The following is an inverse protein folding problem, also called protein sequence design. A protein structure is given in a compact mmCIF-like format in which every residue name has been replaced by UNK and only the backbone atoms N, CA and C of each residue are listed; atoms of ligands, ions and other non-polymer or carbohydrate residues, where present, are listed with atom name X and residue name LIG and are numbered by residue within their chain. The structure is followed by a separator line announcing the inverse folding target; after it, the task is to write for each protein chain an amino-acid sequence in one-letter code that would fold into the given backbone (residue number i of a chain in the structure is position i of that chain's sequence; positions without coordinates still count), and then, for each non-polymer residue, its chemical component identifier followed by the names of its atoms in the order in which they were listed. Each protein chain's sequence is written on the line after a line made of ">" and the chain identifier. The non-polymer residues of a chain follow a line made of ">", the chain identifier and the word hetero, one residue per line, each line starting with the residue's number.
data_IF_616174054673
#
_entry.id   IF_616174054673
#
_cell.length_a   1.000
_cell.length_b   1.000
_cell.length_c   1.000
_cell.angle_alpha   90.00
_cell.angle_beta   90.00
_cell.angle_gamma   90.00
#
_symmetry.space_group_name_H-M   'P 1'
#
loop_
_entity.id
_entity.type
_entity.pdbx_description
1 polymer ?
#
# COMPACT_ATOMS: atom_id res chain seq x y z
N UNK A 1 -15.75 -7.73 -14.03
CA UNK A 1 -15.06 -7.07 -12.47
C UNK A 1 -14.36 -5.75 -13.45
N UNK A 2 -13.65 -4.80 -12.41
CA UNK A 2 -13.41 -3.85 -13.60
C UNK A 2 -11.87 -3.72 -13.36
N UNK A 3 -11.62 -3.23 -14.72
CA UNK A 3 -9.62 -2.95 -14.79
C UNK A 3 -9.24 -2.57 -13.63
N UNK A 4 -7.56 -2.79 -13.60
CA UNK A 4 -6.91 -1.63 -13.00
C UNK A 4 -6.47 -0.60 -13.65
N UNK A 5 -6.66 -0.53 -14.64
CA UNK A 5 -6.49 0.95 -15.39
C UNK A 5 -7.13 1.48 -15.75
N UNK A 6 -8.51 1.04 -15.27
CA UNK A 6 -9.48 2.53 -15.29
C UNK A 6 -9.60 2.64 -13.94
N UNK A 7 -9.70 1.89 -13.10
CA UNK A 7 -9.16 2.31 -11.61
C UNK A 7 -8.40 3.50 -11.19
N UNK A 8 -7.06 3.09 -12.10
CA UNK A 8 -5.91 4.18 -12.21
C UNK A 8 -6.33 5.45 -12.88
N UNK A 9 -7.15 5.35 -14.00
CA UNK A 9 -7.65 6.82 -14.21
C UNK A 9 -8.90 7.69 -13.40
N UNK A 10 -9.46 6.86 -12.56
CA UNK A 10 -10.58 7.31 -11.26
C UNK A 10 -9.91 8.24 -11.07
N UNK A 11 -8.67 7.49 -10.06
CA UNK A 11 -7.88 7.89 -9.20
C UNK A 11 -7.08 8.87 -9.79
N UNK A 12 -6.44 9.03 -11.13
CA UNK A 12 -5.54 10.04 -11.09
C UNK A 12 -6.96 11.52 -11.46
N UNK A 13 -8.13 11.38 -12.12
CA UNK A 13 -8.77 12.61 -11.87
C UNK A 13 -9.31 12.79 -10.35
N UNK A 14 -9.16 12.13 -9.28
CA UNK A 14 -9.12 13.15 -7.93
C UNK A 14 -7.84 13.57 -7.44
N UNK A 15 -7.22 13.71 -7.67
CA UNK A 15 -5.86 14.85 -7.49
C UNK A 15 -5.99 16.13 -7.06
N UNK A 16 -6.11 16.71 -6.58
CA UNK A 16 -6.51 18.21 -5.95
C UNK A 16 -7.82 18.12 -5.24
N UNK A 17 -8.55 16.74 -5.07
CA UNK A 17 -9.71 16.70 -4.30
C UNK A 17 -9.84 16.78 -2.60
N UNK A 18 -10.44 17.86 -2.36
CA UNK A 18 -9.88 18.31 -0.46
C UNK A 18 -10.30 16.46 -0.21
N UNK A 19 -9.30 16.78 1.39
CA UNK A 19 -9.65 15.48 1.74
C UNK A 19 -10.21 15.57 3.33
N UNK A 20 -11.42 14.83 3.01
CA UNK A 20 -12.25 15.01 4.38
C UNK A 20 -12.07 13.57 5.32
N UNK A 21 -12.04 13.40 6.12
CA UNK A 21 -12.07 11.82 7.26
C UNK A 21 -13.45 11.46 7.21
N UNK A 22 -13.35 10.03 7.18
CA UNK A 22 -14.59 9.59 6.93
C UNK A 22 -15.89 9.95 5.66
N UNK A 23 -15.21 10.30 4.62
CA UNK A 23 -15.85 10.37 3.55
C UNK A 23 -15.43 9.81 2.32
N UNK A 24 -16.00 9.33 1.17
CA UNK A 24 -16.06 8.01 -0.01
C UNK A 24 -16.49 8.81 -1.43
N UNK A 25 -15.60 9.68 -1.84
CA UNK A 25 -15.54 10.50 -3.11
C UNK A 25 -17.10 11.27 -2.60
N UNK A 26 -18.00 12.07 -1.52
CA UNK A 26 -19.21 12.36 -1.77
C UNK A 26 -18.93 14.55 -1.54
N UNK A 27 -19.88 14.43 -2.36
CA UNK A 27 -20.38 16.07 -2.78
C UNK A 27 -20.06 16.53 -1.37
N UNK A 28 -19.18 17.71 -1.15
CA UNK A 28 -19.24 18.37 0.14
C UNK A 28 -20.45 19.55 0.00
N UNK A 29 -20.91 19.45 0.68
CA UNK A 29 -22.32 19.94 1.78
C UNK A 29 -22.27 20.54 3.22
N UNK A 30 -22.57 21.53 3.44
CA UNK A 30 -22.91 21.60 4.85
C UNK A 30 -23.31 20.78 5.92
N UNK A 31 -24.21 19.92 5.22
CA UNK A 31 -25.13 19.25 6.32
C UNK A 31 -23.90 17.54 6.30
N UNK A 32 -23.34 17.52 5.21
CA UNK A 32 -22.09 16.64 5.90
C UNK A 32 -21.27 16.76 6.09
N UNK A 33 -20.70 18.39 6.22
CA UNK A 33 -19.65 18.66 7.15
C UNK A 33 -20.04 18.72 8.74
N UNK A 34 -21.34 19.01 8.84
CA UNK A 34 -21.99 19.09 10.05
C UNK A 34 -21.88 17.68 10.89
N UNK A 35 -22.56 16.61 9.88
CA UNK A 35 -22.56 14.87 10.30
C UNK A 35 -21.00 14.57 10.70
N UNK A 36 -20.13 15.18 9.75
CA UNK A 36 -18.67 14.69 10.01
C UNK A 36 -17.93 15.10 11.14
N UNK A 37 -18.53 16.32 11.29
CA UNK A 37 -17.80 17.17 12.88
C UNK A 37 -18.63 16.19 14.10
N UNK A 38 -19.34 15.95 13.64
CA UNK A 38 -20.35 14.93 15.50
C UNK A 38 -19.83 13.83 15.13
N UNK A 39 -19.35 12.88 14.31
CA UNK A 39 -19.03 11.84 13.78
C UNK A 39 -17.62 11.49 14.02
N UNK A 40 -16.62 12.50 14.17
CA UNK A 40 -15.02 13.01 14.08
C UNK A 40 -14.74 14.07 14.62
N UNK A 41 -15.09 14.22 15.75
CA UNK A 41 -14.77 15.62 16.23
C UNK A 41 -13.48 16.06 15.93
N UNK A 42 -12.27 15.45 16.86
CA UNK A 42 -11.21 15.93 16.68
C UNK A 42 -10.39 15.57 15.58
N UNK A 43 -11.00 15.17 14.47
CA UNK A 43 -10.16 14.95 13.13
C UNK A 43 -10.80 16.36 12.42
N UNK A 44 -11.94 17.05 12.62
CA UNK A 44 -12.46 18.31 12.16
C UNK A 44 -12.17 19.57 12.72
N UNK A 45 -11.07 19.85 13.35
CA UNK A 45 -10.76 20.83 14.13
C UNK A 45 -9.94 21.75 13.17
N UNK A 46 -9.91 23.06 13.41
CA UNK A 46 -8.80 24.00 12.72
C UNK A 46 -8.96 24.26 11.04
N UNK A 47 -9.62 23.50 10.62
CA UNK A 47 -9.70 23.85 9.30
C UNK A 47 -10.95 24.47 8.45
N UNK A 48 -11.47 25.51 9.09
CA UNK A 48 -12.82 26.10 8.53
C UNK A 48 -12.62 26.71 7.35
N UNK A 49 -11.65 27.20 6.71
CA UNK A 49 -11.37 27.66 5.60
C UNK A 49 -11.53 26.73 3.97
N UNK A 50 -10.73 25.66 4.71
CA UNK A 50 -10.62 24.75 3.43
C UNK A 50 -12.29 23.98 3.48
N UNK A 51 -12.57 23.78 4.67
CA UNK A 51 -13.89 23.39 4.91
C UNK A 51 -14.82 24.23 4.04
N UNK A 52 -15.02 25.50 3.76
CA UNK A 52 -16.10 26.42 3.15
C UNK A 52 -15.74 26.48 1.56
N UNK A 53 -14.08 26.44 1.85
CA UNK A 53 -13.85 26.45 -0.24
C UNK A 53 -14.53 25.28 -0.74
N UNK A 54 -14.44 24.16 -0.36
CA UNK A 54 -14.94 23.11 -0.69
C UNK A 54 -16.20 22.57 -0.95
N UNK A 55 -17.03 23.71 0.13
CA UNK A 55 -18.71 23.15 -0.34
C UNK A 55 -18.81 24.53 -1.44
N UNK A 56 -18.31 25.49 -1.23
CA UNK A 56 -18.77 26.56 -2.37
C UNK A 56 -18.22 26.17 -3.60
N UNK A 57 -17.45 25.40 -3.82
CA UNK A 57 -16.65 24.75 -5.30
C UNK A 57 -17.36 23.63 -6.01
N UNK A 58 -18.07 22.89 -4.39
CA UNK A 58 -19.09 21.76 -4.39
C UNK A 58 -18.18 20.47 -4.91
N UNK A 59 -16.71 20.69 -4.04
CA UNK A 59 -16.09 19.77 -4.83
C UNK A 59 -16.00 18.00 -4.52
N UNK A 60 -15.75 17.22 -4.73
CA UNK A 60 -15.89 16.06 -4.69
C UNK A 60 -15.07 15.42 -2.89
N UNK A 61 -15.12 15.20 -2.25
CA UNK A 61 -14.31 14.59 -0.84
C UNK A 61 -14.26 13.38 -0.45
N UNK A 62 -12.79 12.82 -0.30
CA UNK A 62 -12.55 11.75 0.15
C UNK A 62 -11.65 11.90 1.44
N UNK A 63 -11.70 10.62 2.04
CA UNK A 63 -10.48 9.99 2.99
C UNK A 63 -9.65 8.97 1.59
N UNK A 64 -8.80 8.50 2.21
CA UNK A 64 -7.62 7.68 2.22
C UNK A 64 -8.34 6.34 1.52
N UNK A 65 -8.97 5.66 2.00
CA UNK A 65 -9.50 4.58 1.34
C UNK A 65 -10.72 5.14 1.04
N UNK A 66 -11.69 6.10 1.29
CA UNK A 66 -12.57 6.80 0.67
C UNK A 66 -12.41 6.75 -0.95
N UNK A 67 -11.01 7.60 -1.03
CA UNK A 67 -10.76 7.56 -2.97
C UNK A 67 -10.62 5.98 -3.36
N UNK A 68 -10.23 5.26 -2.98
CA UNK A 68 -10.71 3.56 -3.29
C UNK A 68 -11.95 3.32 -3.43
N UNK A 69 -12.98 3.24 -2.24
CA UNK A 69 -14.12 2.98 -2.16
C UNK A 69 -15.01 3.55 -3.38
N UNK A 70 -14.62 5.17 -3.29
CA UNK A 70 -15.65 6.12 -4.40
C UNK A 70 -15.53 5.43 -5.77
N UNK A 71 -14.04 4.53 -6.05
CA UNK A 71 -14.43 4.08 -7.26
C UNK A 71 -15.44 2.87 -7.61
N UNK A 72 -15.59 2.42 -6.69
CA UNK A 72 -16.62 1.11 -6.86
C UNK A 72 -18.03 1.38 -6.38
N UNK A 73 -17.99 2.63 -5.36
CA UNK A 73 -19.61 2.93 -4.77
C UNK A 73 -20.14 3.90 -6.41
N UNK A 74 -19.21 4.49 -6.78
CA UNK A 74 -19.63 4.94 -8.29
C UNK A 74 -19.98 4.79 -9.19
N UNK A 75 -19.83 3.29 -9.00
CA UNK A 75 -19.49 2.36 -10.81
C UNK A 75 -18.76 2.59 -11.88
N UNK A 76 -17.70 2.00 -10.83
CA UNK A 76 -15.96 2.59 -11.70
C UNK A 76 -16.14 3.73 -12.03
N UNK A 77 -16.03 5.08 -11.26
CA UNK A 77 -16.19 6.56 -11.48
C UNK A 77 -16.98 7.04 -11.81
N UNK A 78 -18.08 6.11 -13.00
CA UNK A 78 -18.96 6.97 -13.72
C UNK A 78 -19.55 8.00 -12.77
N UNK A 79 -20.20 7.69 -11.94
CA UNK A 79 -20.84 8.78 -11.13
C UNK A 79 -20.59 9.83 -10.99
N UNK A 80 -19.05 10.19 -10.18
CA UNK A 80 -18.25 10.92 -9.91
C UNK A 80 -18.21 11.84 -11.28
N UNK A 81 -17.55 11.11 -12.46
CA UNK A 81 -17.16 11.91 -14.37
C UNK A 81 -18.41 12.59 -14.14
N UNK A 82 -19.78 11.85 -14.21
CA UNK A 82 -21.32 12.94 -14.26
C UNK A 82 -21.14 14.25 -13.49
N UNK A 83 -20.90 13.76 -12.28
CA UNK A 83 -20.98 14.85 -11.18
C UNK A 83 -19.84 16.08 -11.50
N UNK A 84 -18.81 15.82 -11.55
CA UNK A 84 -17.91 16.33 -12.69
C UNK A 84 -18.16 17.17 -13.33
N UNK A 85 -18.62 16.59 -14.33
CA UNK A 85 -19.23 17.17 -15.55
C UNK A 85 -20.56 18.17 -15.61
N UNK A 86 -21.52 17.92 -15.00
CA UNK A 86 -22.52 18.20 -15.14
C UNK A 86 -23.01 19.20 -14.05
N UNK A 87 -22.49 18.61 -12.66
CA UNK A 87 -23.16 19.22 -11.12
C UNK A 87 -24.03 18.23 -11.13
N UNK A 88 -24.95 18.77 -10.45
CA UNK A 88 -26.33 17.75 -10.17
C UNK A 88 -26.20 17.23 -8.26
N UNK A 89 -26.58 16.40 -8.06
CA UNK A 89 -26.82 15.29 -7.04
C UNK A 89 -25.48 13.75 -7.22
N UNK A 90 -25.04 13.81 -6.71
CA UNK A 90 -23.47 12.65 -6.29
C UNK A 90 -23.80 11.64 -5.76
N UNK A 91 -25.16 10.26 -6.03
CA UNK A 91 -25.38 9.00 -5.35
C UNK A 91 -25.03 8.44 -5.83
N UNK A 92 -23.95 8.06 -4.59
CA UNK A 92 -23.15 6.67 -4.36
C UNK A 92 -23.94 5.46 -4.33
N UNK A 93 -23.61 4.27 -4.70
CA UNK A 93 -24.31 3.04 -3.97
C UNK A 93 -23.46 2.20 -2.73
N UNK A 94 -23.74 2.68 -1.89
CA UNK A 94 -22.97 2.18 -0.53
C UNK A 94 -22.84 0.77 -0.95
N UNK A 95 -21.37 0.60 -0.05
CA UNK A 95 -20.63 -0.61 -0.58
C UNK A 95 -20.95 -1.79 -1.98
N UNK A 96 -21.46 -1.10 -2.68
CA UNK A 96 -20.93 -1.43 -3.82
C UNK A 96 -19.90 -1.96 -4.56
N UNK A 97 -19.44 -3.22 -4.65
CA UNK A 97 -18.06 -3.88 -5.47
C UNK A 97 -17.19 -3.43 -4.28
N UNK A 98 -17.23 -2.88 -3.01
CA UNK A 98 -16.44 -3.10 -2.43
C UNK A 98 -17.02 -2.95 -1.02
N UNK A 99 -16.81 -3.40 0.27
CA UNK A 99 -17.28 -3.39 1.67
C UNK A 99 -17.12 -1.95 2.10
N UNK A 100 -17.65 -1.38 3.05
CA UNK A 100 -17.15 -0.29 4.13
C UNK A 100 -15.98 -0.87 5.33
N UNK A 101 -14.57 -0.77 4.45
CA UNK A 101 -13.38 -0.73 5.13
C UNK A 101 -12.63 0.58 5.80
N UNK A 102 -11.87 0.53 6.74
CA UNK A 102 -11.22 1.60 7.04
C UNK A 102 -9.33 0.69 6.15
N UNK A 103 -8.66 1.84 6.28
CA UNK A 103 -7.69 1.17 6.16
C UNK A 103 -6.57 -0.35 6.57
N UNK A 104 -6.99 -0.58 7.48
CA UNK A 104 -6.18 -1.75 8.48
C UNK A 104 -7.34 -2.78 7.69
N UNK A 105 -8.74 -2.58 8.04
CA UNK A 105 -9.83 -3.54 7.08
C UNK A 105 -9.46 -4.07 5.48
N UNK A 106 -9.26 -3.17 4.98
CA UNK A 106 -8.98 -3.41 3.98
C UNK A 106 -7.11 -3.84 3.52
N UNK A 107 -6.39 -3.56 3.78
CA UNK A 107 -5.32 -4.71 4.07
C UNK A 107 -5.94 -5.85 4.55
N UNK A 108 -6.51 -6.16 5.44
CA UNK A 108 -6.50 -7.39 5.85
C UNK A 108 -7.19 -8.28 5.02
N UNK A 109 -8.30 -7.29 4.10
CA UNK A 109 -9.33 -8.44 3.45
C UNK A 109 -8.64 -8.51 2.31
N UNK A 110 -7.51 -7.69 2.11
CA UNK A 110 -6.59 -8.24 0.22
C UNK A 110 -5.38 -9.27 0.77
N UNK A 111 -4.90 -9.43 2.28
CA UNK A 111 -4.07 -10.28 2.64
C UNK A 111 -4.44 -11.72 2.67
N UNK A 112 -6.20 -11.48 3.26
CA UNK A 112 -7.28 -12.88 2.92
C UNK A 112 -7.00 -13.52 1.69
N UNK A 113 -7.32 -12.70 0.30
CA UNK A 113 -8.14 -12.95 -0.76
C UNK A 113 -6.86 -12.92 -1.77
N UNK A 114 -5.88 -12.51 -2.19
CA UNK A 114 -5.14 -11.65 -2.98
C UNK A 114 -3.87 -11.59 -2.42
N UNK A 115 -3.16 -11.38 -3.86
CA UNK A 115 -1.65 -11.42 -3.56
C UNK A 115 -0.86 -9.88 -2.61
N UNK A 116 -0.18 -9.83 -1.48
CA UNK A 116 0.44 -9.30 -0.90
C UNK A 116 2.02 -9.11 -0.77
N UNK A 117 2.76 -8.49 -0.34
CA UNK A 117 4.01 -8.31 0.06
C UNK A 117 5.02 -6.82 0.88
N UNK A 118 5.81 -7.07 1.08
CA UNK A 118 6.77 -5.80 1.60
C UNK A 118 6.74 -4.87 0.78
N UNK A 119 6.90 -3.30 0.83
CA UNK A 119 7.08 -2.47 0.16
C UNK A 119 8.10 -2.81 -0.79
N UNK A 120 9.51 -3.13 -0.39
CA UNK A 120 10.37 -3.69 -1.82
C UNK A 120 10.32 -4.31 -2.32
N UNK A 121 9.27 -5.23 -2.44
CA UNK A 121 9.04 -6.20 -3.52
C UNK A 121 7.76 -5.68 -4.41
N UNK A 122 7.42 -4.36 -4.50
CA UNK A 122 6.26 -4.05 -5.06
C UNK A 122 6.49 -4.38 -6.53
N UNK A 123 5.35 -5.23 -7.19
CA UNK A 123 6.10 -4.95 -8.62
C UNK A 123 5.30 -3.70 -9.41
N UNK A 124 5.96 -3.48 -10.67
CA UNK A 124 5.58 -2.42 -11.41
C UNK A 124 4.22 -2.77 -12.05
N UNK A 125 3.38 -2.57 -11.42
CA UNK A 125 1.86 -2.96 -11.83
C UNK A 125 0.88 -1.34 -11.16
N UNK A 126 0.26 -0.88 -12.16
CA UNK A 126 -0.60 0.36 -11.53
C UNK A 126 -2.27 -0.26 -10.88
N UNK A 127 -2.52 0.41 -10.25
CA UNK A 127 -3.59 -0.02 -9.31
C UNK A 127 -3.57 -0.77 -8.06
N UNK A 128 -2.23 -0.84 -7.91
CA UNK A 128 -2.06 -2.05 -6.55
C UNK A 128 -2.06 -0.58 -5.09
N UNK A 129 -2.24 -1.51 -4.03
CA UNK A 129 -2.89 -1.15 -3.22
C UNK A 129 -1.49 -0.81 -2.36
N UNK A 130 -1.34 0.34 -1.67
CA UNK A 130 -0.35 0.68 -0.47
C UNK A 130 -0.70 0.74 0.76
N UNK A 131 0.29 0.14 1.98
CA UNK A 131 -0.43 0.38 3.21
C UNK A 131 0.64 0.25 4.10
N UNK A 132 0.48 1.31 5.33
CA UNK A 132 0.87 1.33 6.52
C UNK A 132 -0.47 1.71 7.34
N UNK A 133 -0.01 1.52 8.88
CA UNK A 133 -0.87 1.38 10.02
C UNK A 133 -2.00 2.75 9.32
N UNK A 134 -3.19 2.65 9.37
CA UNK A 134 -3.92 3.84 9.51
C UNK A 134 -3.90 4.24 8.30
N UNK A 135 -3.52 4.06 6.71
CA UNK A 135 -2.83 4.78 5.46
C UNK A 135 -2.93 4.25 4.57
N UNK A 136 -4.07 4.08 3.44
CA UNK A 136 -3.41 3.33 2.15
C UNK A 136 -3.47 4.50 1.05
N UNK A 137 -2.71 4.19 0.14
CA UNK A 137 -2.51 4.57 -1.31
C UNK A 137 -2.34 3.89 -2.33
N UNK A 138 -2.78 4.62 -3.59
CA UNK A 138 -2.97 3.91 -4.73
C UNK A 138 -1.60 4.00 -5.54
N UNK A 139 -0.60 2.84 -5.94
CA UNK A 139 0.21 2.83 -7.08
C UNK A 139 -0.45 2.69 -8.03
N UNK A 140 0.11 3.62 -9.05
CA UNK A 140 -0.10 4.53 -10.05
C UNK A 140 0.71 3.93 -11.80
N UNK A 141 2.21 3.62 -10.86
CA UNK A 141 2.91 2.43 -11.71
C UNK A 141 3.78 3.66 -12.03
N UNK A 142 5.74 3.31 -12.69
CA UNK A 142 6.23 3.90 -12.84
C UNK A 142 7.16 4.42 -11.50
N UNK A 143 7.09 4.27 -9.85
CA UNK A 143 7.55 4.86 -8.85
C UNK A 143 6.30 5.90 -8.66
N UNK A 144 4.92 5.91 -9.22
CA UNK A 144 4.32 6.95 -8.44
C UNK A 144 3.00 6.81 -7.75
N UNK A 145 2.93 7.64 -6.81
CA UNK A 145 1.54 7.38 -5.98
C UNK A 145 1.05 8.49 -5.97
N UNK A 146 -0.75 8.03 -6.24
CA UNK A 146 -1.61 9.15 -5.35
C UNK A 146 -2.37 8.60 -4.23
N UNK A 147 -2.32 9.52 -3.03
CA UNK A 147 -2.97 9.20 -1.75
C UNK A 147 -3.71 10.59 -1.61
N UNK A 148 -4.93 10.39 -0.36
CA UNK A 148 -5.53 11.49 0.01
C UNK A 148 -5.48 11.66 1.50
N UNK A 149 -4.65 12.59 1.79
CA UNK A 149 -3.95 12.77 3.25
C UNK A 149 -3.75 13.88 3.68
N UNK A 150 -4.38 14.23 5.21
CA UNK A 150 -4.65 15.73 5.70
C UNK A 150 -5.54 16.57 4.74
N UNK A 151 -6.53 17.34 5.93
CA UNK A 151 -7.12 18.26 5.36
C UNK A 151 -7.03 20.21 4.47
N UNK A 152 -5.49 20.36 4.53
CA UNK A 152 -4.45 20.89 4.29
C UNK A 152 -3.99 20.32 2.41
N UNK A 153 -3.83 18.85 2.39
CA UNK A 153 -3.31 18.81 1.66
C UNK A 153 -3.83 17.80 0.55
N UNK A 154 -5.16 17.28 1.20
CA UNK A 154 -5.98 16.77 0.18
C UNK A 154 -5.59 15.24 -1.05
N UNK A 155 -6.12 14.95 -2.17
CA UNK A 155 -5.49 14.33 -3.04
C UNK A 155 -4.13 14.53 -3.48
N UNK A 156 -2.85 14.10 -3.84
CA UNK A 156 -2.23 14.45 -4.63
C UNK A 156 -1.25 13.30 -4.83
N UNK A 157 -0.40 13.09 -6.25
CA UNK A 157 0.46 12.88 -6.57
C UNK A 157 1.98 12.68 -5.98
N UNK A 158 2.74 11.61 -5.82
CA UNK A 158 3.88 11.73 -5.02
C UNK A 158 5.23 10.75 -5.69
N UNK A 159 6.24 10.80 -5.19
CA UNK A 159 6.79 9.16 -5.12
C UNK A 159 6.95 8.44 -4.15
N UNK A 160 7.10 7.30 -5.04
CA UNK A 160 6.91 6.01 -3.94
C UNK A 160 8.23 6.08 -2.36
N UNK A 161 9.56 6.43 -2.83
CA UNK A 161 10.35 6.51 -2.03
C UNK A 161 9.86 7.73 -1.21
N UNK A 162 9.30 8.64 -1.23
CA UNK A 162 9.03 9.79 -0.08
C UNK A 162 7.92 9.51 0.54
N UNK A 163 7.42 8.27 0.56
CA UNK A 163 6.12 7.73 1.41
C UNK A 163 6.67 6.75 2.14
N UNK A 164 5.86 6.21 3.56
CA UNK A 164 6.04 5.77 4.70
C UNK A 164 5.52 4.00 4.01
N UNK A 165 4.82 4.19 3.40
CA UNK A 165 4.13 2.96 3.41
C UNK A 165 5.13 1.69 3.10
N UNK A 166 4.24 0.44 4.12
CA UNK A 166 4.92 -0.68 4.21
C UNK A 166 5.10 -1.93 3.68
N UNK A 167 3.95 -2.11 3.17
CA UNK A 167 3.19 -3.18 1.92
C UNK A 167 2.68 -2.72 0.98
N UNK A 168 2.69 -3.92 -0.15
CA UNK A 168 1.57 -3.21 -1.06
C UNK A 168 0.65 -4.60 -1.06
N UNK A 169 -0.45 -4.43 -1.61
CA UNK A 169 -1.35 -5.69 -2.17
C UNK A 169 -2.11 -5.30 -3.35
N UNK A 170 -2.89 -6.07 -4.14
CA UNK A 170 -4.14 -6.19 -5.17
C UNK A 170 -4.78 -6.52 -4.44
N UNK A 171 -6.45 -5.61 -5.01
CA UNK A 171 -7.33 -5.56 -4.72
C UNK A 171 -7.77 -6.85 -4.97
N UNK A 172 -8.73 -8.16 -4.81
CA UNK A 172 -9.69 -8.71 -5.08
C UNK A 172 -10.32 -8.86 -6.37
N UNK A 173 -11.24 -7.65 -6.01
CA UNK A 173 -12.53 -6.63 -6.98
C UNK A 173 -11.70 -5.92 -8.28
N UNK A 174 -10.43 -6.14 -8.65
CA UNK A 174 -9.59 -5.90 -9.80
C UNK A 174 -9.59 -6.45 -10.80
N UNK A 175 -9.26 -6.73 -12.01
CA UNK A 175 -8.67 -7.43 -12.80
C UNK A 175 -7.25 -6.60 -13.37
N UNK A 176 -6.08 -7.01 -13.19
CA UNK A 176 -5.04 -6.86 -13.63
C UNK A 176 -4.35 -7.51 -14.78
N UNK A 177 -4.63 -6.85 -15.78
CA UNK A 177 -4.34 -7.23 -17.55
C UNK A 177 -3.08 -8.07 -17.35
N UNK A 178 -1.86 -8.27 -16.93
CA UNK A 178 -1.07 -8.98 -16.30
C UNK A 178 -0.54 -9.53 -15.37
N UNK A 179 0.39 -10.70 -15.48
CA UNK A 179 0.59 -11.66 -14.42
C UNK A 179 1.46 -10.41 -13.50
N UNK A 180 0.62 -10.63 -12.21
CA UNK A 180 1.52 -9.79 -10.73
C UNK A 180 2.63 -10.70 -10.53
N UNK A 181 4.06 -10.48 -11.62
CA UNK A 181 4.84 -11.49 -10.80
C UNK A 181 5.10 -9.78 -9.62
N UNK A 182 5.48 -10.32 -8.59
CA UNK A 182 6.51 -9.62 -7.19
C UNK A 182 7.32 -9.17 -8.31
N UNK A 183 7.85 -8.16 -8.44
CA UNK A 183 9.43 -7.56 -8.68
C UNK A 183 10.48 -8.05 -7.65
N UNK A 184 10.39 -9.31 -6.62
CA UNK A 184 11.49 -9.72 -6.81
C UNK A 184 11.84 -10.70 -7.91
N UNK A 185 11.71 -10.06 -9.33
CA UNK A 185 13.39 -10.78 -9.46
C UNK A 185 14.34 -10.43 -8.30
N UNK A 186 14.69 -10.92 -7.18
CA UNK A 186 16.35 -10.64 -7.50
C UNK A 186 17.06 -10.75 -8.60
N UNK A 187 17.33 -9.79 -8.90
CA UNK A 187 18.52 -10.37 -9.83
C UNK A 187 19.06 -11.79 -9.71
N UNK A 188 18.95 -12.92 -9.93
CA UNK A 188 19.65 -13.67 -9.94
C UNK A 188 21.00 -13.28 -9.85
N UNK A 189 21.47 -12.97 -8.80
CA UNK A 189 22.80 -13.07 -8.26
C UNK A 189 23.31 -13.88 -8.35
N UNK A 190 24.27 -15.13 -9.23
CA UNK A 190 24.43 -16.50 -9.02
C UNK A 190 25.26 -16.27 -7.87
N UNK A 191 23.93 -17.02 -6.93
CA UNK A 191 23.97 -17.93 -5.75
C UNK A 191 24.35 -18.57 -5.68
N UNK A 192 25.80 -19.10 -5.10
CA UNK A 192 26.80 -20.69 -4.69
C UNK A 192 26.21 -20.90 -3.18
N UNK A 193 26.62 -22.33 -2.93
CA UNK A 193 26.54 -22.88 -1.79
C UNK A 193 28.32 -22.74 -1.50
N UNK A 194 28.88 -22.36 -0.91
CA UNK A 194 30.25 -22.60 -0.28
C UNK A 194 29.86 -23.04 0.96
N UNK A 195 31.29 -24.10 1.14
CA UNK A 195 32.00 -25.01 2.18
C UNK A 195 32.49 -23.79 3.34
N UNK A 196 32.19 -23.14 4.26
CA UNK A 196 33.03 -22.19 4.99
C UNK A 196 33.81 -23.57 6.43
N UNK A 197 35.05 -23.56 6.39
CA UNK A 197 35.58 -24.06 7.69
C UNK A 197 35.94 -23.10 8.66
N UNK A 198 35.25 -23.60 9.61
CA UNK A 198 34.86 -22.51 10.84
C UNK A 198 36.31 -22.86 11.83
N UNK A 199 36.79 -21.50 11.58
CA UNK A 199 38.05 -21.19 12.79
C UNK A 199 38.01 -20.76 14.29
N UNK A 200 38.95 -20.79 15.07
CA UNK A 200 38.90 -20.83 16.42
C UNK A 200 38.25 -19.61 16.73
N UNK A 201 37.68 -19.26 17.31
CA UNK A 201 36.76 -18.26 18.01
C UNK A 201 35.85 -17.32 17.20
N UNK A 202 35.22 -17.99 16.43
CA UNK A 202 34.00 -17.92 15.13
C UNK A 202 32.64 -18.16 16.11
N UNK A 203 31.71 -18.16 15.30
CA UNK A 203 30.33 -17.94 15.99
C UNK A 203 29.23 -17.89 14.76
N UNK A 204 28.44 -18.92 14.64
CA UNK A 204 27.56 -19.12 13.47
C UNK A 204 26.68 -17.58 13.46
N UNK A 205 26.63 -16.53 14.47
CA UNK A 205 26.45 -14.94 14.39
C UNK A 205 27.51 -14.19 13.24
N UNK A 206 28.78 -14.19 13.56
CA UNK A 206 29.59 -13.78 13.00
C UNK A 206 29.50 -14.56 11.39
N UNK A 207 29.61 -15.71 11.33
CA UNK A 207 29.55 -16.32 9.85
C UNK A 207 28.61 -16.01 9.08
N UNK A 208 27.50 -15.57 9.46
CA UNK A 208 25.85 -15.30 8.69
C UNK A 208 26.49 -13.46 8.44
N UNK A 209 26.99 -13.04 9.37
CA UNK A 209 27.21 -11.27 9.01
C UNK A 209 28.61 -11.13 7.95
N UNK A 210 29.50 -12.11 8.15
CA UNK A 210 30.49 -12.50 6.64
C UNK A 210 29.81 -13.15 5.38
N UNK A 211 29.15 -13.38 5.16
CA UNK A 211 28.39 -14.29 4.36
C UNK A 211 27.13 -13.82 3.84
N UNK A 212 26.34 -12.83 4.45
CA UNK A 212 25.02 -12.78 4.32
C UNK A 212 25.07 -11.21 4.88
N UNK A 213 26.01 -10.51 5.16
CA UNK A 213 26.19 -9.29 5.61
C UNK A 213 25.00 -8.93 6.90
N UNK A 214 24.34 -9.91 7.58
CA UNK A 214 23.32 -10.07 8.95
C UNK A 214 24.00 -10.96 9.80
N UNK A 215 24.19 -11.01 11.07
CA UNK A 215 24.47 -12.00 11.55
C UNK A 215 23.41 -12.37 12.13
N UNK A 216 21.93 -11.94 11.96
CA UNK A 216 20.68 -12.19 12.27
C UNK A 216 20.13 -13.36 11.60
N UNK A 217 21.12 -13.38 10.92
CA UNK A 217 20.91 -14.64 9.58
C UNK A 217 21.40 -15.73 9.94
N UNK A 218 21.61 -16.60 11.47
CA UNK A 218 22.50 -17.16 11.19
C UNK A 218 21.52 -18.48 11.12
N UNK A 219 19.91 -18.65 11.74
CA UNK A 219 19.66 -19.60 11.65
C UNK A 219 19.13 -20.42 10.01
N UNK A 220 19.41 -19.73 9.13
CA UNK A 220 20.01 -20.11 8.23
C UNK A 220 20.74 -21.05 7.98
N UNK A 221 22.40 -21.06 8.41
CA UNK A 221 23.21 -22.01 8.48
C UNK A 221 23.15 -23.09 8.89
N UNK A 222 22.12 -22.58 10.20
CA UNK A 222 22.46 -23.80 11.36
C UNK A 222 21.61 -24.92 10.57
N UNK A 223 20.40 -24.48 9.77
CA UNK A 223 18.91 -25.42 9.23
C UNK A 223 19.98 -25.84 7.85
N UNK A 224 20.56 -25.26 7.10
CA UNK A 224 21.63 -25.71 6.43
C UNK A 224 22.19 -27.28 6.62
N UNK A 225 22.94 -27.23 8.02
CA UNK A 225 23.92 -27.98 8.29
C UNK A 225 22.91 -28.68 9.41
N UNK A 226 21.83 -29.25 9.35
CA UNK A 226 21.20 -30.07 10.37
C UNK A 226 21.58 -29.54 12.04
N UNK A 227 21.79 -28.10 12.39
CA UNK A 227 21.95 -27.87 13.72
C UNK A 227 21.06 -28.04 14.72
N UNK A 228 21.05 -28.34 15.94
CA UNK A 228 19.95 -28.20 16.88
C UNK A 228 20.43 -26.96 18.03
N UNK A 229 21.41 -26.60 17.60
CA UNK A 229 21.73 -25.03 18.33
C UNK A 229 22.79 -24.78 17.83
N UNK A 230 23.62 -23.62 18.32
CA UNK A 230 24.63 -22.35 18.45
C UNK A 230 25.84 -23.05 18.45
N UNK A 231 26.13 -24.02 18.51
CA UNK A 231 27.53 -24.85 19.17
C UNK A 231 28.02 -25.14 17.51
N UNK A 232 29.44 -25.15 17.44
CA UNK A 232 29.91 -25.48 16.32
C UNK A 232 31.61 -25.18 16.89
N UNK A 233 32.51 -26.00 16.13
CA UNK A 233 33.75 -26.36 16.63
C UNK A 233 35.19 -26.38 15.09
N UNK A 234 35.99 -25.39 15.67
CA UNK A 234 37.24 -25.33 15.16
C UNK A 234 37.21 -26.48 14.39
N UNK A 235 37.35 -26.47 12.72
CA UNK A 235 37.61 -28.03 11.75
C UNK A 235 36.43 -27.92 11.18
N UNK A 236 35.27 -27.74 11.73
CA UNK A 236 33.96 -28.21 11.50
C UNK A 236 33.53 -27.49 9.66
N UNK A 237 32.63 -28.32 8.56
CA UNK A 237 32.63 -27.55 8.34
C UNK A 237 31.08 -27.69 7.77
N UNK A 238 30.98 -26.12 7.11
CA UNK A 238 29.28 -25.46 7.16
C UNK A 238 28.81 -25.20 5.73
N UNK A 239 28.11 -25.56 5.19
CA UNK A 239 27.27 -25.56 3.83
C UNK A 239 26.57 -24.17 4.71
N UNK A 240 27.14 -22.88 3.51
CA UNK A 240 26.67 -21.36 3.33
C UNK A 240 25.85 -21.46 2.15
N UNK A 241 24.06 -21.73 2.60
CA UNK A 241 23.43 -21.87 0.99
C UNK A 241 22.99 -20.32 0.87
N UNK A 242 23.46 -20.24 -0.65
CA UNK A 242 22.38 -18.42 -0.91
C UNK A 242 23.50 -17.51 -0.90
N UNK A 243 25.03 -17.67 -0.90
CA UNK A 243 25.71 -16.56 -1.17
C UNK A 243 25.95 -16.16 -1.99
N UNK A 244 25.78 -14.52 -1.96
CA UNK A 244 25.88 -13.87 -3.31
C UNK A 244 26.91 -13.61 -3.54
N UNK A 245 27.51 -13.64 -4.85
CA UNK A 245 28.86 -13.38 -5.65
C UNK A 245 28.51 -11.62 -5.92
#
# INVERSE_FOLDING_TARGET
>A
MYKSKEFVKFVRTMIGAPYWYGTCCYKATQSLLNSKKRQYPRQYQGYSATFKKAIEEKAVVCDCVGLIKGFFWSEGGKRVYEYKEKGGNLNLRYAYGINDYGANGLFAYIKRLSKWGKIDSIPNVPGIILWRSGHVGVYIGDGEVVQASWMNTGCYKCNLEKTSFTHWGLLPCLDYEQEVTPVHQEEQKETEDVIHVVKSGESLWRIAQLYYGSGAKWPKIAEANDLSGTLIYPGQHLKIVGVVK
#
